data_IF_217335305097
#
_entry.id   IF_217335305097
#
_cell.length_a   1.000
_cell.length_b   1.000
_cell.length_c   1.000
_cell.angle_alpha   90.00
_cell.angle_beta   90.00
_cell.angle_gamma   90.00
#
_symmetry.space_group_name_H-M   'P 1'
#
loop_
_entity.id
_entity.type
_entity.pdbx_description
1 polymer ?
#
# COMPACT_ATOMS: atom_id res chain seq x y z
N UNK A 1 9.68 -1.59 12.23
CA UNK A 1 8.88 -2.92 11.53
C UNK A 1 7.99 -3.81 13.07
N UNK A 2 9.10 -4.77 13.33
CA UNK A 2 8.39 -5.41 14.57
C UNK A 2 7.99 -4.94 15.59
N UNK A 3 8.20 -4.16 16.08
CA UNK A 3 7.68 -2.65 17.14
C UNK A 3 6.08 -2.45 16.94
N UNK A 4 6.13 -2.04 15.82
CA UNK A 4 4.72 -1.47 15.02
C UNK A 4 3.77 -2.83 15.01
N UNK A 5 4.14 -3.82 14.72
CA UNK A 5 2.97 -5.00 14.30
C UNK A 5 2.99 -5.85 15.50
N UNK A 6 4.04 -5.32 16.57
CA UNK A 6 3.28 -6.08 18.01
C UNK A 6 2.45 -4.95 18.51
N UNK A 7 2.72 -3.55 18.69
CA UNK A 7 1.79 -2.66 18.75
C UNK A 7 0.32 -2.49 18.34
N UNK A 8 0.53 -2.90 17.02
CA UNK A 8 -0.93 -2.73 16.17
C UNK A 8 -1.89 -4.19 16.16
N UNK A 9 -0.98 -5.12 16.81
CA UNK A 9 -1.53 -6.51 16.99
C UNK A 9 -2.06 -6.10 18.58
N UNK A 10 -1.37 -5.86 19.52
CA UNK A 10 -2.17 -5.01 20.66
C UNK A 10 -2.87 -4.01 20.60
N UNK A 11 -3.59 -3.23 19.67
CA UNK A 11 -4.62 -2.42 19.01
C UNK A 11 -5.15 -3.09 18.74
N UNK A 12 -5.10 -3.90 17.85
CA UNK A 12 -6.14 -4.60 17.13
C UNK A 12 -6.82 -5.87 17.82
N UNK A 13 -6.54 -6.67 19.07
CA UNK A 13 -6.93 -7.55 19.90
C UNK A 13 -7.37 -7.30 21.10
N UNK A 14 -7.00 -6.12 21.16
CA UNK A 14 -7.45 -5.16 22.66
C UNK A 14 -8.11 -3.70 22.16
N UNK A 15 -8.01 -2.88 22.38
CA UNK A 15 -8.64 -1.55 22.42
C UNK A 15 -9.85 -2.00 21.27
N UNK A 16 -9.51 -1.85 19.97
CA UNK A 16 -10.22 -2.26 18.37
C UNK A 16 -11.37 -3.64 18.46
N UNK A 17 -11.35 -4.62 19.90
CA UNK A 17 -11.78 -5.64 19.75
C UNK A 17 -12.20 -6.21 18.66
N UNK A 18 -10.99 -6.64 17.74
CA UNK A 18 -11.31 -6.97 16.65
C UNK A 18 -10.52 -8.69 16.38
N UNK A 19 -11.48 -9.57 15.91
CA UNK A 19 -11.17 -11.22 15.84
C UNK A 19 -9.48 -11.49 15.00
N UNK A 20 -9.17 -12.45 15.77
CA UNK A 20 -7.53 -12.58 14.67
C UNK A 20 -7.47 -13.16 13.54
N UNK A 21 -8.58 -12.61 13.12
CA UNK A 21 -8.79 -13.68 11.28
C UNK A 21 -8.42 -12.45 10.40
N UNK A 22 -8.34 -13.10 9.08
CA UNK A 22 -8.50 -12.56 8.12
C UNK A 22 -9.25 -12.74 6.94
N UNK A 23 -10.21 -11.38 6.58
CA UNK A 23 -11.13 -11.97 5.44
C UNK A 23 -10.84 -11.73 4.09
N UNK A 24 -11.67 -12.54 3.32
CA UNK A 24 -11.26 -12.71 1.91
C UNK A 24 -12.51 -12.57 1.99
N UNK A 25 -12.95 -10.81 1.05
CA UNK A 25 -13.83 -10.63 1.11
C UNK A 25 -14.54 -11.12 -0.74
N UNK A 26 -13.70 -11.29 -1.12
CA UNK A 26 -14.12 -11.79 -3.17
C UNK A 26 -14.62 -12.99 -2.96
N UNK A 27 -14.31 -14.02 -1.86
CA UNK A 27 -15.06 -15.30 -1.54
C UNK A 27 -15.91 -15.68 -0.43
N UNK A 28 -16.03 -14.18 0.70
CA UNK A 28 -16.86 -14.54 1.73
C UNK A 28 -16.49 -15.38 2.49
N UNK A 29 -15.10 -15.89 2.64
CA UNK A 29 -13.82 -16.76 3.14
C UNK A 29 -13.66 -15.68 4.55
N UNK A 30 -13.75 -16.32 6.21
CA UNK A 30 -13.08 -15.76 7.00
C UNK A 30 -11.74 -17.44 7.40
N UNK A 31 -10.86 -16.84 7.49
CA UNK A 31 -9.33 -17.84 7.90
C UNK A 31 -8.95 -16.52 9.33
N UNK A 32 -8.95 -18.00 10.13
CA UNK A 32 -8.68 -17.45 11.78
C UNK A 32 -7.25 -17.96 11.77
N UNK A 33 -6.94 -16.96 12.11
CA UNK A 33 -4.64 -16.70 12.34
C UNK A 33 -4.82 -17.18 13.87
N UNK A 34 -5.33 -17.16 14.56
CA UNK A 34 -5.12 -17.21 15.95
C UNK A 34 -3.69 -16.61 16.47
N UNK A 35 -3.23 -17.77 17.18
CA UNK A 35 -2.11 -17.38 18.13
C UNK A 35 -0.69 -16.85 16.88
N UNK A 36 -1.47 -16.80 15.51
CA UNK A 36 -0.91 -16.53 14.60
C UNK A 36 -0.85 -15.52 13.27
N UNK A 37 -1.69 -14.58 14.17
CA UNK A 37 -2.10 -13.17 13.44
C UNK A 37 -1.27 -12.23 14.07
N UNK A 38 -0.13 -12.12 15.24
CA UNK A 38 1.19 -11.16 14.95
C UNK A 38 1.83 -11.58 13.51
N UNK A 39 2.54 -12.52 13.63
CA UNK A 39 3.36 -12.69 12.20
C UNK A 39 2.71 -12.35 10.52
N UNK A 40 1.26 -12.80 10.82
CA UNK A 40 0.26 -11.90 9.63
C UNK A 40 0.69 -10.53 9.75
N UNK A 41 0.15 -10.29 10.99
CA UNK A 41 0.58 -8.69 10.68
C UNK A 41 2.18 -8.19 10.58
N UNK A 42 2.89 -8.93 11.10
CA UNK A 42 4.23 -7.99 10.47
C UNK A 42 4.37 -8.58 9.34
N UNK A 43 3.93 -9.33 8.21
CA UNK A 43 4.25 -9.73 7.13
C UNK A 43 3.94 -8.67 6.63
N UNK A 44 2.28 -8.26 6.76
CA UNK A 44 1.69 -7.65 6.06
C UNK A 44 2.18 -5.61 6.31
N UNK A 45 2.75 -5.75 7.49
CA UNK A 45 3.67 -4.39 7.87
C UNK A 45 4.99 -4.21 7.19
N UNK A 46 5.52 -5.34 7.34
CA UNK A 46 7.22 -5.52 6.42
C UNK A 46 6.86 -5.46 4.70
N UNK A 47 5.93 -5.93 4.54
CA UNK A 47 5.50 -6.38 2.81
C UNK A 47 5.24 -4.51 2.26
N UNK A 48 4.61 -3.95 3.05
CA UNK A 48 4.25 -2.85 2.70
C UNK A 48 5.10 -1.69 2.93
N UNK A 49 5.40 -1.32 3.88
CA UNK A 49 6.39 -0.52 4.09
C UNK A 49 7.94 -0.71 3.41
N UNK A 50 8.19 -1.79 2.75
CA UNK A 50 9.60 -2.11 1.63
C UNK A 50 8.74 -1.62 0.72
N UNK A 51 7.47 -2.26 -0.10
CA UNK A 51 7.38 -1.71 -1.15
C UNK A 51 6.84 -0.47 -1.52
N UNK A 52 6.11 0.93 -0.86
CA UNK A 52 6.35 2.04 -0.59
C UNK A 52 7.32 2.37 -0.61
N UNK A 53 8.64 1.91 0.17
CA UNK A 53 9.99 2.78 -0.34
C UNK A 53 10.65 2.09 -0.87
N UNK A 54 10.29 1.29 -1.90
CA UNK A 54 10.97 0.45 -3.12
C UNK A 54 10.40 1.78 -4.56
N UNK A 55 8.99 2.36 -4.08
CA UNK A 55 8.40 3.51 -5.50
C UNK A 55 8.77 4.46 -5.16
N UNK A 56 9.61 4.97 -3.88
CA UNK A 56 10.07 6.28 -3.78
C UNK A 56 11.52 6.47 -4.27
N UNK A 57 11.69 6.80 -5.37
CA UNK A 57 12.51 6.04 -6.71
C UNK A 57 12.39 7.40 -7.65
N UNK A 58 10.90 8.07 -7.79
CA UNK A 58 10.71 8.92 -8.26
C UNK A 58 10.43 10.11 -7.91
N UNK A 59 10.59 11.45 -8.23
CA UNK A 59 9.70 12.42 -7.54
C UNK A 59 8.23 12.76 -7.57
N UNK A 60 7.59 12.31 -6.45
CA UNK A 60 6.42 12.31 -6.97
C UNK A 60 6.06 11.35 -7.10
N UNK A 61 5.97 9.56 -7.38
CA UNK A 61 5.79 8.60 -7.45
C UNK A 61 4.99 7.79 -6.11
N UNK A 62 6.02 7.84 -5.17
CA UNK A 62 5.32 6.84 -4.10
C UNK A 62 4.75 8.04 -2.88
N UNK A 63 4.44 9.57 -3.28
CA UNK A 63 3.68 10.63 -2.40
C UNK A 63 1.94 10.39 -3.08
N UNK A 64 2.21 10.25 -4.13
CA UNK A 64 1.05 10.34 -4.81
C UNK A 64 0.05 9.34 -5.35
N UNK A 65 0.94 7.90 -5.27
CA UNK A 65 0.46 6.58 -5.11
C UNK A 65 -0.38 6.31 -3.82
N UNK A 66 0.27 6.93 -2.55
CA UNK A 66 -0.20 6.83 -1.17
C UNK A 66 -1.28 8.02 -1.20
N UNK A 67 -1.50 8.80 -1.98
CA UNK A 67 -2.79 9.87 -1.59
C UNK A 67 -3.47 9.02 -2.61
N UNK A 68 -3.79 8.70 -3.74
CA UNK A 68 -4.60 7.94 -4.36
C UNK A 68 -5.44 6.26 -3.63
N UNK A 69 -3.59 5.88 -2.84
CA UNK A 69 -4.82 4.74 -2.15
C UNK A 69 -5.71 4.93 -0.26
N UNK A 70 -4.92 5.85 -0.28
CA UNK A 70 -5.57 6.81 1.21
C UNK A 70 -6.50 7.41 0.80
N UNK A 71 -6.73 7.97 -0.19
CA UNK A 71 -8.41 8.24 -0.53
C UNK A 71 -9.64 6.89 -0.46
N UNK A 72 -9.06 5.65 -1.78
CA UNK A 72 -9.72 4.71 -1.56
C UNK A 72 -10.04 4.23 -0.06
N UNK A 73 -9.09 4.54 0.60
CA UNK A 73 -9.08 3.80 2.17
C UNK A 73 -10.13 5.10 2.95
N UNK A 74 -10.29 6.02 2.97
CA UNK A 74 -10.92 7.28 3.32
C UNK A 74 -12.27 6.73 2.89
N UNK A 75 -12.82 6.56 1.72
CA UNK A 75 -14.16 6.27 1.30
C UNK A 75 -14.49 5.12 1.75
N UNK A 76 -13.69 3.46 2.02
CA UNK A 76 -13.91 2.46 2.84
C UNK A 76 -14.18 2.49 4.10
N UNK A 77 -13.24 3.60 5.32
CA UNK A 77 -13.50 4.16 6.18
C UNK A 77 -14.97 4.84 6.75
N UNK A 78 -15.09 5.92 5.91
CA UNK A 78 -16.20 6.19 5.78
C UNK A 78 -17.69 5.43 5.94
N UNK A 79 -17.70 4.57 5.07
CA UNK A 79 -18.70 3.90 4.59
C UNK A 79 -19.16 2.70 5.34
N UNK A 80 -17.96 1.51 5.29
CA UNK A 80 -18.10 0.66 5.86
C UNK A 80 -17.59 0.01 7.76
N UNK A 81 -16.98 1.60 8.41
CA UNK A 81 -16.72 1.24 9.80
C UNK A 81 -17.55 2.45 10.26
N UNK A 82 -18.19 3.27 10.26
CA UNK A 82 -18.91 4.26 10.82
C UNK A 82 -17.60 4.78 11.57
N UNK A 83 -16.39 4.10 11.87
CA UNK A 83 -15.16 4.95 12.28
C UNK A 83 -14.60 6.52 11.97
N UNK A 84 -15.06 7.27 12.64
CA UNK A 84 -14.75 8.66 12.46
C UNK A 84 -13.31 9.13 12.85
N UNK A 85 -12.47 8.50 13.30
CA UNK A 85 -11.14 8.18 13.40
C UNK A 85 -10.15 7.99 12.30
N UNK A 86 -10.57 6.43 12.16
CA UNK A 86 -9.76 5.93 10.97
C UNK A 86 -10.03 6.77 9.43
N UNK A 87 -11.39 7.38 9.27
CA UNK A 87 -11.78 8.20 8.45
C UNK A 87 -10.75 9.87 8.31
N UNK A 88 -10.95 10.21 9.74
CA UNK A 88 -9.87 11.60 9.39
C UNK A 88 -8.86 10.89 9.15
N UNK A 89 -8.12 9.90 9.93
CA UNK A 89 -6.48 9.61 9.67
C UNK A 89 -5.86 9.29 8.33
N UNK A 90 -7.48 8.63 7.59
CA UNK A 90 -6.81 8.84 5.69
C UNK A 90 -7.11 9.75 5.46
N UNK A 91 -7.67 10.71 5.88
CA UNK A 91 -7.93 12.53 5.16
C UNK A 91 -7.12 13.23 5.67
N UNK A 92 -6.39 12.85 6.92
CA UNK A 92 -5.16 13.58 7.35
C UNK A 92 -3.81 12.94 6.27
N UNK A 93 -3.60 11.48 5.58
CA UNK A 93 -2.73 11.14 5.30
C UNK A 93 -2.77 12.04 3.83
N UNK A 94 -3.79 11.82 2.96
CA UNK A 94 -4.46 12.57 1.48
C UNK A 94 -3.51 13.75 1.76
N UNK A 95 -4.69 14.38 2.77
CA UNK A 95 -4.09 16.18 3.06
C UNK A 95 -2.04 15.68 3.12
N UNK A 96 -1.60 15.34 4.13
CA UNK A 96 0.37 15.40 4.31
C UNK A 96 0.78 14.86 2.61
N UNK A 97 -0.07 13.65 2.10
CA UNK A 97 0.63 13.26 0.73
C UNK A 97 0.40 14.29 -0.54
N UNK A 98 -0.43 15.44 -0.31
CA UNK A 98 -0.90 16.34 -1.42
C UNK A 98 0.03 17.49 -1.08
N UNK A 99 0.02 17.74 0.19
CA UNK A 99 0.88 19.02 0.52
C UNK A 99 2.44 18.88 0.21
N UNK A 100 3.05 17.28 0.17
CA UNK A 100 4.53 17.10 0.61
C UNK A 100 4.28 17.02 -1.07
N UNK A 101 3.39 16.71 -1.79
CA UNK A 101 3.46 16.81 -3.65
C UNK A 101 3.99 17.69 -3.71
N UNK A 102 3.50 18.94 -3.27
CA UNK A 102 3.74 20.31 -3.86
C UNK A 102 5.17 21.07 -3.93
N UNK A 103 6.03 19.88 -2.76
CA UNK A 103 7.73 20.14 -2.52
C UNK A 103 8.09 19.19 -3.66
N UNK A 104 7.30 18.08 -3.85
CA UNK A 104 8.12 16.60 -3.77
C UNK A 104 7.58 16.11 -6.04
N UNK A 105 6.78 17.31 -6.11
CA UNK A 105 6.35 17.05 -7.33
C UNK A 105 7.58 17.75 -8.57
N UNK A 106 7.95 16.30 -9.65
CA UNK A 106 9.27 17.08 -10.50
C UNK A 106 9.25 18.17 -10.85
N UNK A 107 10.20 18.82 -11.00
CA UNK A 107 11.60 18.47 -10.39
C UNK A 107 11.75 19.00 -8.92
N UNK A 108 11.84 17.71 -7.95
CA UNK A 108 11.54 17.74 -6.18
C UNK A 108 12.65 18.69 -5.76
N UNK A 109 12.22 19.23 -4.94
CA UNK A 109 13.14 20.50 -3.34
C UNK A 109 13.43 19.71 -2.65
N UNK A 110 12.04 18.76 -2.05
CA UNK A 110 11.78 18.00 -0.81
C UNK A 110 11.84 16.57 -1.11
N UNK A 111 13.11 15.64 -0.66
CA UNK A 111 12.88 14.21 -0.48
C UNK A 111 12.10 13.70 0.41
N UNK A 112 11.52 12.58 0.18
CA UNK A 112 10.80 11.84 1.19
C UNK A 112 11.48 11.04 2.44
N UNK A 113 12.47 10.13 1.52
CA UNK A 113 13.39 9.60 2.88
C UNK A 113 12.52 7.87 3.14
N UNK A 114 13.69 7.85 3.59
CA UNK A 114 13.21 6.21 4.40
C UNK A 114 12.04 6.86 5.44
N UNK A 115 11.92 7.81 6.63
CA UNK A 115 11.10 8.21 7.51
C UNK A 115 10.24 8.27 6.99
N UNK A 116 9.62 8.80 5.59
CA UNK A 116 8.56 9.12 4.63
C UNK A 116 7.98 7.70 4.66
N UNK A 117 9.25 6.96 3.47
CA UNK A 117 7.93 5.86 2.60
C UNK A 117 7.68 4.57 3.55
N UNK A 118 8.35 4.64 4.74
CA UNK A 118 8.43 3.52 5.56
C UNK A 118 7.64 3.88 6.27
N UNK A 119 7.25 5.29 6.93
CA UNK A 119 6.09 5.44 7.49
C UNK A 119 4.82 5.10 6.71
N UNK A 120 4.75 5.58 5.43
CA UNK A 120 3.59 5.69 4.77
C UNK A 120 2.97 4.08 4.38
N UNK A 121 3.86 3.60 4.15
CA UNK A 121 3.79 1.98 4.24
C UNK A 121 3.24 1.64 4.94
N UNK A 122 3.55 1.61 6.31
CA UNK A 122 3.24 1.49 7.54
C UNK A 122 2.25 1.33 8.01
N UNK A 123 1.52 2.97 7.47
CA UNK A 123 0.27 3.68 7.72
C UNK A 123 -0.69 2.77 6.42
N UNK A 124 -0.21 2.40 5.61
CA UNK A 124 -1.25 1.58 4.33
C UNK A 124 -1.64 0.32 4.88
N UNK A 125 -0.95 -0.41 5.54
CA UNK A 125 -1.06 -1.76 6.30
C UNK A 125 -1.45 -1.57 7.58
N UNK A 126 -1.36 -0.42 8.43
CA UNK A 126 -2.76 -0.72 9.58
C UNK A 126 -3.79 -0.05 9.33
N UNK A 127 -4.29 0.72 8.33
CA UNK A 127 -5.55 1.11 8.07
C UNK A 127 -6.02 -0.15 7.49
N UNK A 128 -5.16 -0.54 6.06
CA UNK A 128 -6.00 -2.12 5.77
C UNK A 128 -6.43 -3.05 6.80
N UNK A 129 -5.34 -3.34 8.03
CA UNK A 129 -5.65 -4.30 8.96
C UNK A 129 -6.57 -3.39 9.53
N UNK A 130 -7.05 -2.81 10.08
CA UNK A 130 -7.92 -2.43 11.39
C UNK A 130 -9.23 -1.99 10.21
N UNK A 131 -9.29 -1.91 9.11
CA UNK A 131 -10.32 -2.20 8.12
C UNK A 131 -10.62 -3.50 7.92
N UNK A 132 -9.94 -4.84 7.93
CA UNK A 132 -10.00 -6.14 7.69
C UNK A 132 -10.13 -5.99 6.53
N UNK A 133 -9.73 -5.24 5.17
CA UNK A 133 -9.29 -5.61 3.67
C UNK A 133 -7.85 -5.72 3.64
N UNK A 134 -7.08 -6.55 4.26
CA UNK A 134 -6.10 -7.11 4.05
C UNK A 134 -5.84 -7.73 2.52
N UNK A 135 -6.62 -8.49 1.79
CA UNK A 135 -6.54 -8.91 1.01
C UNK A 135 -7.13 -7.88 -0.40
N UNK A 136 -7.75 -6.95 0.10
CA UNK A 136 -8.44 -6.17 -1.11
C UNK A 136 -7.18 -4.80 -0.92
N UNK A 137 -5.91 -4.80 0.06
CA UNK A 137 -5.01 -4.31 -0.17
C UNK A 137 -3.63 -4.78 -1.16
N UNK A 138 -4.03 -5.75 -1.50
CA UNK A 138 -3.62 -6.13 -2.58
C UNK A 138 -3.69 -5.91 -4.20
N UNK A 139 -5.06 -5.02 -4.40
CA UNK A 139 -5.82 -4.87 -5.10
C UNK A 139 -5.16 -3.12 -5.30
N UNK A 140 -5.86 -2.60 -4.11
CA UNK A 140 -5.77 -1.03 -3.76
C UNK A 140 -4.47 -0.78 -3.89
N UNK A 141 -3.48 -1.06 -3.56
CA UNK A 141 -1.96 -1.20 -2.83
C UNK A 141 -0.88 -1.23 -4.85
N UNK A 142 -1.78 -1.68 -5.72
CA UNK A 142 -1.68 -2.95 -6.83
C UNK A 142 -0.34 -2.19 -7.42
N UNK A 143 0.04 -0.87 -7.41
CA UNK A 143 1.34 -0.40 -7.68
C UNK A 143 2.19 -0.76 -6.99
N UNK A 144 2.29 -0.67 -5.51
CA UNK A 144 3.72 -0.83 -4.38
C UNK A 144 3.64 -2.84 -4.75
N UNK A 145 2.18 -2.85 -4.81
CA UNK A 145 2.66 -4.74 -5.11
C UNK A 145 3.86 -4.97 -6.21
N UNK A 146 3.21 -4.00 -7.46
CA UNK A 146 4.00 -4.70 -8.85
C UNK A 146 5.61 -4.30 -8.86
N UNK A 147 5.51 -3.35 -7.77
CA UNK A 147 6.65 -2.18 -7.41
C UNK A 147 7.69 -3.39 -6.90
N UNK A 148 7.49 -4.03 -5.68
CA UNK A 148 7.30 -4.77 -4.98
C UNK A 148 8.55 -6.15 -5.77
N UNK A 149 6.95 -7.05 -6.68
CA UNK A 149 7.06 -7.83 -6.96
C UNK A 149 8.34 -8.30 -8.16
N UNK A 150 8.24 -7.20 -8.90
CA UNK A 150 9.58 -6.42 -9.82
C UNK A 150 11.09 -6.57 -9.35
N UNK A 151 11.21 -6.38 -8.11
CA UNK A 151 12.57 -6.66 -7.12
C UNK A 151 12.19 -8.12 -6.95
N UNK A 152 11.25 -8.63 -6.37
CA UNK A 152 11.44 -9.64 -6.42
C UNK A 152 11.78 -10.97 -7.14
N UNK A 153 11.32 -11.00 -8.29
CA UNK A 153 11.30 -11.67 -10.17
C UNK A 153 13.00 -11.36 -10.07
N UNK A 154 13.55 -9.96 -10.39
CA UNK A 154 14.49 -10.30 -10.30
C UNK A 154 15.66 -10.47 -9.95
N UNK A 155 15.56 -10.19 -8.17
CA UNK A 155 16.36 -10.48 -7.89
C UNK A 155 16.31 -12.28 -7.78
N UNK A 156 15.12 -13.23 -7.70
CA UNK A 156 15.23 -14.37 -7.73
C UNK A 156 16.11 -15.09 -8.98
N UNK A 157 15.22 -14.55 -9.96
CA UNK A 157 15.81 -14.76 -11.33
C UNK A 157 17.69 -14.65 -11.77
N UNK A 158 18.19 -14.09 -11.43
CA UNK A 158 19.16 -13.12 -11.27
C UNK A 158 20.23 -14.07 -10.56
N UNK A 159 19.74 -14.66 -9.40
CA UNK A 159 20.07 -15.59 -8.31
C UNK A 159 20.28 -16.66 -8.75
N UNK A 160 18.94 -17.51 -9.49
CA UNK A 160 19.02 -18.70 -10.14
C UNK A 160 19.74 -19.02 -11.76
N UNK A 161 19.30 -17.70 -12.43
CA UNK A 161 19.49 -18.14 -13.86
C UNK A 161 20.50 -17.03 -14.20
N UNK A 162 21.39 -16.13 -13.58
CA UNK A 162 21.61 -15.34 -14.08
C UNK A 162 21.62 -13.95 -14.83
N UNK A 163 20.23 -14.31 -15.27
CA UNK A 163 19.31 -13.48 -15.99
C UNK A 163 18.73 -12.60 -15.77
N UNK A 164 18.52 -11.40 -16.25
CA UNK A 164 17.72 -10.36 -15.97
C UNK A 164 16.75 -10.27 -16.62
N UNK A 165 15.44 -10.17 -16.17
CA UNK A 165 13.92 -10.17 -16.26
C UNK A 165 13.25 -8.88 -16.86
N UNK A 166 13.68 -7.85 -15.91
CA UNK A 166 13.54 -6.44 -16.22
C UNK A 166 14.94 -5.86 -16.55
N UNK A 167 14.57 -4.68 -17.39
CA UNK A 167 16.44 -3.98 -17.98
C UNK A 167 16.88 -3.35 -17.06
N UNK A 168 15.50 -2.90 -15.80
CA UNK A 168 16.34 -2.75 -14.19
C UNK A 168 15.09 -2.88 -13.34
N UNK A 169 15.64 -3.22 -11.85
CA UNK A 169 14.27 -3.44 -11.10
C UNK A 169 14.68 -1.93 -9.73
N UNK A 170 13.77 -1.24 -9.16
CA UNK A 170 12.01 -1.12 -9.69
C UNK A 170 11.45 -1.33 -10.64
N UNK A 171 10.07 -1.68 -10.77
CA UNK A 171 9.60 -1.36 -12.09
C UNK A 171 9.72 -0.08 -12.92
N UNK A 172 9.62 1.10 -12.45
CA UNK A 172 9.67 2.84 -12.57
C UNK A 172 11.16 3.17 -13.71
N UNK A 173 12.34 2.10 -13.10
CA UNK A 173 13.25 2.41 -13.69
C UNK A 173 13.51 1.42 -14.73
N UNK A 174 12.59 0.46 -15.02
CA UNK A 174 12.36 -0.50 -16.19
C UNK A 174 12.09 0.38 -17.42
N UNK A 175 11.14 1.42 -17.10
CA UNK A 175 10.73 1.77 -18.22
C UNK A 175 11.44 3.58 -18.35
N UNK A 176 12.28 3.75 -17.30
CA UNK A 176 13.12 4.79 -17.57
C UNK A 176 14.45 4.39 -18.58
N UNK A 177 15.12 3.53 -18.59
CA UNK A 177 15.26 2.30 -19.35
C UNK A 177 14.90 2.17 -20.78
N UNK A 178 13.70 2.40 -21.27
CA UNK A 178 13.23 2.71 -22.40
C UNK A 178 12.82 3.81 -23.33
N UNK A 179 13.53 4.89 -22.35
CA UNK A 179 13.47 6.12 -22.47
C UNK A 179 12.45 6.48 -21.94
N UNK A 180 11.34 6.44 -21.50
CA UNK A 180 10.08 7.24 -20.82
C UNK A 180 10.97 8.09 -19.74
N UNK A 181 10.40 9.62 -20.10
CA UNK A 181 10.33 10.99 -18.91
C UNK A 181 10.07 10.34 -17.47
N UNK A 182 10.64 10.59 -16.29
CA UNK A 182 10.03 10.52 -15.30
C UNK A 182 8.94 11.05 -15.00
N UNK A 183 8.83 11.91 -15.83
CA UNK A 183 7.09 12.59 -15.92
C UNK A 183 5.78 11.83 -16.17
N UNK A 184 6.39 10.99 -17.26
CA UNK A 184 5.61 10.04 -17.81
C UNK A 184 5.36 8.79 -17.39
N UNK A 185 6.29 8.56 -16.47
CA UNK A 185 6.22 6.74 -15.99
C UNK A 185 5.45 7.74 -14.69
N UNK A 186 5.39 8.64 -14.03
CA UNK A 186 4.97 8.97 -12.71
C UNK A 186 3.22 9.13 -13.17
N UNK A 187 2.95 10.27 -13.83
CA UNK A 187 1.41 10.40 -14.39
C UNK A 187 0.99 8.56 -14.85
N UNK A 188 1.93 7.93 -15.61
CA UNK A 188 1.42 6.22 -15.71
C UNK A 188 0.75 5.91 -14.85
N UNK A 189 1.73 5.81 -13.68
CA UNK A 189 1.82 4.62 -12.74
C UNK A 189 0.21 5.36 -11.52
N UNK A 190 0.11 6.41 -11.89
CA UNK A 190 -0.92 7.13 -11.29
C UNK A 190 -2.27 6.98 -11.80
N UNK A 191 -2.08 7.03 -12.66
CA UNK A 191 -3.35 6.53 -13.61
C UNK A 191 -3.95 5.01 -13.39
N UNK A 192 -2.62 4.00 -13.01
CA UNK A 192 -2.34 2.92 -12.56
C UNK A 192 -2.97 2.27 -11.04
N UNK A 193 -2.51 3.40 -10.49
CA UNK A 193 -2.94 3.66 -9.11
C UNK A 193 -4.21 3.62 -9.15
N UNK A 194 -5.03 4.82 -10.00
CA UNK A 194 -6.60 5.73 -9.92
C UNK A 194 -7.39 4.01 -9.95
N UNK A 195 -6.79 3.43 -11.00
CA UNK A 195 -7.86 2.01 -11.42
C UNK A 195 -7.96 0.94 -10.14
N UNK A 196 -6.25 0.87 -10.03
CA UNK A 196 -6.28 -0.78 -9.03
C UNK A 196 -7.28 0.09 -7.50
N UNK A 197 -7.54 1.36 -7.39
CA UNK A 197 -7.66 1.71 -6.23
C UNK A 197 -9.33 2.03 -6.44
N UNK A 198 -9.76 2.39 -7.49
CA UNK A 198 -11.32 2.23 -7.66
C UNK A 198 -11.60 0.73 -7.73
N UNK A 199 -10.84 -0.23 -8.47
CA UNK A 199 -11.59 -1.56 -8.45
C UNK A 199 -11.45 -2.65 -6.98
N UNK A 200 -10.61 -1.73 -6.27
CA UNK A 200 -10.63 -2.38 -5.02
C UNK A 200 -11.71 -2.26 -4.02
N UNK A 201 -11.44 -0.46 -4.36
CA UNK A 201 -13.35 -0.23 -3.13
C UNK A 201 -14.14 -0.51 -3.81
N UNK A 202 -14.44 -0.87 -5.19
CA UNK A 202 -15.75 -1.19 -5.97
C UNK A 202 -16.10 -2.97 -5.31
N UNK A 203 -15.01 -3.60 -5.03
CA UNK A 203 -14.88 -5.22 -4.66
C UNK A 203 -15.29 -4.89 -3.08
N UNK A 204 -14.64 -4.27 -2.42
CA UNK A 204 -15.15 -3.73 -0.57
C UNK A 204 -16.51 -3.01 -1.02
N UNK A 205 -17.29 -2.77 -2.03
CA UNK A 205 -18.44 -1.93 -1.46
C UNK A 205 -19.33 -3.41 -1.93
N UNK A 206 -18.99 -3.79 -3.43
CA UNK A 206 -20.15 -4.88 -3.33
C UNK A 206 -20.04 -5.91 -2.19
N UNK A 207 -19.03 -6.51 -1.54
CA UNK A 207 -18.40 -7.36 -0.28
C UNK A 207 -19.64 -6.74 0.61
N UNK A 208 -19.62 -5.80 1.20
CA UNK A 208 -20.59 -4.95 2.47
C UNK A 208 -22.26 -4.76 1.97
N UNK A 209 -22.43 -4.86 0.58
CA UNK A 209 -23.43 -4.81 -0.07
C UNK A 209 -24.64 -6.49 0.09
N UNK A 210 -24.00 -7.43 -0.36
CA UNK A 210 -23.70 -8.54 -0.25
C UNK A 210 -24.68 -9.22 0.73
N UNK A 211 -24.76 -8.69 1.98
CA UNK A 211 -24.88 -9.37 3.27
C UNK A 211 -25.66 -8.03 3.74
#
# INVERSE_FOLDING_TARGET
MVLVSLLLWYIVTGPADLDPTVKIRTLDLTIDFGIFYPVWIYLVVAFMSNAVNLTDGLDGLAAGVTAIVMTAYLGITFIGTGASDLSLLAACAVGACVGFLWYNAHPATVFMGDTGSLGLGGLVAGIAIMTKTEELLLVIGGVFVIEALSVIIQVASFKTTRKRVFLMAPLHHHFEMKAWSETKVILRFWIVAIAFSAIGFTLYYQSIRAR
#
